data_IF_939305827947
#
_entry.id   IF_939305827947
#
_cell.length_a   1.000
_cell.length_b   1.000
_cell.length_c   1.000
_cell.angle_alpha   90.00
_cell.angle_beta   90.00
_cell.angle_gamma   90.00
#
_symmetry.space_group_name_H-M   'P 1'
#
loop_
_entity.id
_entity.type
_entity.pdbx_description
1 polymer ?
#
# COMPACT_ATOMS: atom_id res chain seq x y z
N UNK A 1 -79.67 -47.07 -18.88
CA UNK A 1 -78.55 -47.01 -18.17
C UNK A 1 -77.68 -47.60 -19.11
N UNK A 2 -76.67 -46.99 -19.75
CA UNK A 2 -76.07 -45.69 -19.31
C UNK A 2 -75.25 -44.65 -20.14
N UNK A 3 -75.58 -43.40 -20.22
CA UNK A 3 -74.27 -42.63 -20.93
C UNK A 3 -72.81 -42.83 -21.34
N UNK A 4 -72.02 -42.35 -22.21
CA UNK A 4 -72.12 -40.98 -22.62
C UNK A 4 -70.81 -41.24 -23.48
N UNK A 5 -70.79 -39.85 -24.52
CA UNK A 5 -70.18 -39.89 -25.86
C UNK A 5 -68.53 -39.18 -25.79
N UNK A 6 -67.80 -39.00 -26.77
CA UNK A 6 -66.49 -39.43 -27.04
C UNK A 6 -65.40 -38.26 -26.77
N UNK A 7 -64.22 -38.72 -26.58
CA UNK A 7 -63.20 -37.94 -26.19
C UNK A 7 -62.90 -36.67 -27.00
N UNK A 8 -62.30 -35.41 -26.62
CA UNK A 8 -61.29 -34.51 -27.66
C UNK A 8 -60.15 -34.67 -27.13
N UNK A 9 -58.85 -34.85 -27.66
CA UNK A 9 -57.35 -34.68 -27.66
C UNK A 9 -57.27 -33.42 -28.52
N UNK A 10 -57.02 -32.52 -28.03
CA UNK A 10 -56.99 -31.23 -28.55
C UNK A 10 -55.26 -30.79 -29.39
N UNK A 11 -55.61 -30.39 -30.09
CA UNK A 11 -54.09 -29.89 -31.14
C UNK A 11 -53.01 -29.07 -30.04
N UNK A 12 -52.09 -29.40 -30.35
CA UNK A 12 -51.03 -28.78 -30.04
C UNK A 12 -50.83 -27.43 -30.56
N UNK A 13 -50.32 -26.39 -29.22
CA UNK A 13 -50.24 -25.27 -29.22
C UNK A 13 -48.66 -25.08 -28.23
N UNK A 14 -48.13 -24.00 -29.14
CA UNK A 14 -46.80 -23.34 -29.30
C UNK A 14 -45.61 -23.29 -28.36
N UNK A 15 -46.46 -23.07 -26.56
CA UNK A 15 -46.00 -23.00 -25.14
C UNK A 15 -44.84 -23.85 -24.52
N UNK A 16 -44.31 -25.07 -25.37
CA UNK A 16 -43.64 -25.77 -24.67
C UNK A 16 -41.95 -25.68 -24.52
N UNK A 17 -41.60 -24.74 -25.34
CA UNK A 17 -40.23 -24.17 -25.86
C UNK A 17 -39.68 -22.95 -24.33
N UNK A 18 -39.87 -22.12 -23.97
CA UNK A 18 -39.97 -21.31 -22.97
C UNK A 18 -39.75 -21.40 -21.48
N UNK A 19 -40.82 -22.98 -20.97
CA UNK A 19 -40.47 -23.45 -19.75
C UNK A 19 -39.36 -23.75 -19.33
N UNK A 20 -38.17 -24.08 -20.28
CA UNK A 20 -36.92 -25.31 -20.14
C UNK A 20 -35.81 -24.29 -19.65
N UNK A 21 -36.44 -22.90 -19.92
CA UNK A 21 -34.87 -22.16 -19.80
C UNK A 21 -34.88 -21.51 -18.30
N UNK A 22 -35.64 -21.78 -17.47
CA UNK A 22 -35.89 -21.03 -16.16
C UNK A 22 -35.17 -21.65 -15.21
N UNK A 23 -34.89 -22.81 -15.84
CA UNK A 23 -34.54 -23.82 -14.29
C UNK A 23 -32.61 -24.50 -14.38
N UNK A 24 -32.16 -23.54 -14.79
CA UNK A 24 -30.89 -23.38 -15.38
C UNK A 24 -29.95 -22.44 -13.90
N UNK A 25 -30.94 -21.49 -13.27
CA UNK A 25 -29.98 -20.49 -12.25
C UNK A 25 -30.01 -20.41 -11.41
N UNK A 26 -30.02 -21.64 -10.57
CA UNK A 26 -30.31 -22.14 -9.20
C UNK A 26 -29.20 -22.93 -8.52
N UNK A 27 -28.45 -23.47 -9.36
CA UNK A 27 -27.02 -23.99 -8.61
C UNK A 27 -25.98 -23.84 -8.63
N UNK A 28 -25.66 -22.98 -9.34
CA UNK A 28 -24.33 -22.52 -9.66
C UNK A 28 -23.66 -21.53 -8.59
N UNK A 29 -24.37 -21.03 -7.63
CA UNK A 29 -24.24 -19.63 -6.33
C UNK A 29 -23.48 -20.22 -4.78
N UNK A 30 -23.06 -21.70 -4.87
CA UNK A 30 -22.54 -21.79 -3.80
C UNK A 30 -21.27 -22.62 -3.65
N UNK A 31 -20.52 -21.99 -4.49
CA UNK A 31 -18.76 -22.04 -4.45
C UNK A 31 -18.49 -20.70 -4.38
N UNK A 32 -17.43 -20.47 -3.59
CA UNK A 32 -16.83 -18.96 -3.37
C UNK A 32 -17.86 -17.42 -2.96
N UNK A 33 -18.52 -17.88 -2.16
CA UNK A 33 -18.92 -16.72 -1.05
C UNK A 33 -18.53 -16.97 0.38
N UNK A 34 -16.91 -16.65 -0.06
CA UNK A 34 -16.00 -16.89 1.31
C UNK A 34 -16.14 -15.51 1.57
N UNK A 35 -16.85 -14.61 1.97
CA UNK A 35 -16.91 -13.45 2.63
C UNK A 35 -15.36 -13.08 2.65
N UNK A 36 -14.06 -12.38 2.08
CA UNK A 36 -12.92 -12.26 2.74
C UNK A 36 -13.30 -11.29 3.87
N UNK A 37 -13.18 -11.53 5.11
CA UNK A 37 -13.05 -10.95 5.97
C UNK A 37 -12.14 -10.13 6.22
N UNK A 38 -12.40 -8.83 5.89
CA UNK A 38 -11.43 -7.26 5.89
C UNK A 38 -10.56 -7.35 7.17
N UNK A 39 -9.29 -6.50 7.23
CA UNK A 39 -8.97 -6.84 8.27
C UNK A 39 -8.40 -5.43 9.12
N UNK A 40 -8.61 -5.34 10.13
CA UNK A 40 -8.14 -3.92 10.45
C UNK A 40 -6.49 -3.97 10.63
N UNK A 41 -6.07 -2.51 10.72
CA UNK A 41 -4.69 -2.47 10.84
C UNK A 41 -4.55 -2.80 11.58
N UNK A 42 -5.00 -3.71 13.09
CA UNK A 42 -4.46 -4.51 14.42
C UNK A 42 -3.96 -6.23 13.98
N UNK A 43 -5.22 -6.50 13.42
CA UNK A 43 -5.02 -7.70 12.53
C UNK A 43 -3.98 -7.91 11.03
N UNK A 44 -3.40 -7.14 11.37
CA UNK A 44 -2.20 -7.61 10.16
C UNK A 44 -1.70 -8.84 10.33
N UNK A 45 -1.45 -9.56 9.10
CA UNK A 45 -0.03 -10.90 9.71
C UNK A 45 0.80 -10.27 9.34
N UNK A 46 1.92 -9.69 9.89
CA UNK A 46 3.40 -9.18 10.01
C UNK A 46 4.45 -10.37 9.67
N UNK A 47 4.88 -10.71 8.42
CA UNK A 47 6.18 -11.22 8.06
C UNK A 47 7.57 -10.31 8.46
N UNK A 48 8.37 -11.17 9.78
CA UNK A 48 9.10 -10.26 10.16
C UNK A 48 10.69 -11.42 9.37
N UNK A 49 10.34 -11.98 8.65
CA UNK A 49 11.67 -12.69 7.71
C UNK A 49 12.77 -12.12 7.81
N UNK A 50 12.99 -10.97 7.02
CA UNK A 50 13.92 -10.02 6.75
C UNK A 50 14.54 -9.28 8.02
N UNK A 51 13.51 -9.41 8.98
CA UNK A 51 14.68 -8.59 10.02
C UNK A 51 14.91 -9.96 11.00
N UNK A 52 14.89 -10.70 10.56
CA UNK A 52 14.82 -12.40 11.97
C UNK A 52 15.95 -12.57 11.52
N UNK A 53 16.10 -13.14 9.76
CA UNK A 53 17.09 -14.15 8.85
C UNK A 53 18.76 -13.21 8.75
N UNK A 54 18.14 -11.79 8.71
CA UNK A 54 19.66 -11.23 7.99
C UNK A 54 20.32 -9.98 9.14
N UNK A 55 21.66 -10.51 9.13
CA UNK A 55 22.58 -9.64 9.87
C UNK A 55 22.14 -7.96 10.42
N UNK A 56 21.36 -7.47 11.69
CA UNK A 56 21.22 -6.37 11.98
C UNK A 56 22.37 -5.51 12.50
N UNK A 57 22.49 -3.95 12.27
CA UNK A 57 23.57 -3.13 12.52
C UNK A 57 22.89 -3.32 14.43
N UNK A 58 24.22 -3.41 15.23
CA UNK A 58 23.72 -3.94 16.48
C UNK A 58 23.70 -1.60 17.05
N UNK A 59 23.20 -1.42 16.27
CA UNK A 59 23.20 0.41 16.64
C UNK A 59 22.15 0.58 16.31
N UNK A 60 21.18 1.56 16.83
CA UNK A 60 19.75 2.04 17.03
C UNK A 60 19.25 3.32 16.58
N UNK A 61 20.64 4.59 16.29
CA UNK A 61 20.65 5.61 15.96
C UNK A 61 20.83 5.77 14.91
N UNK A 62 19.93 7.25 14.91
CA UNK A 62 20.35 7.54 13.29
C UNK A 62 21.04 8.54 12.76
N UNK A 63 22.38 9.15 13.46
CA UNK A 63 23.47 9.24 12.97
C UNK A 63 23.97 8.84 11.88
N UNK A 64 24.25 9.59 10.66
CA UNK A 64 24.82 9.30 9.48
C UNK A 64 26.04 8.35 9.78
N UNK A 65 26.44 7.57 8.56
CA UNK A 65 27.57 6.75 8.70
C UNK A 65 27.74 5.57 7.63
N UNK A 66 28.82 5.14 7.71
CA UNK A 66 28.57 4.02 6.86
C UNK A 66 28.50 2.53 7.64
N UNK A 67 27.75 1.86 7.26
CA UNK A 67 27.25 0.72 7.92
C UNK A 67 28.01 -1.05 7.41
N UNK A 68 28.78 -1.64 8.32
CA UNK A 68 29.45 -2.49 7.58
C UNK A 68 28.44 -3.91 8.33
N UNK A 69 28.66 -5.15 7.85
CA UNK A 69 28.83 -6.42 7.79
C UNK A 69 27.29 -6.59 8.67
N UNK A 70 25.82 -5.41 8.21
CA UNK A 70 24.75 -5.44 8.57
C UNK A 70 23.90 -5.39 6.96
N UNK A 71 22.80 -5.98 7.03
CA UNK A 71 21.66 -5.35 5.70
C UNK A 71 20.54 -3.95 6.47
N UNK A 72 20.56 -4.36 7.79
CA UNK A 72 19.31 -3.08 8.48
C UNK A 72 20.15 -2.28 9.45
N UNK A 73 19.56 -1.11 9.74
CA UNK A 73 19.41 -0.72 11.19
C UNK A 73 18.47 -0.43 11.42
N UNK A 74 17.92 -0.53 12.71
CA UNK A 74 16.85 -0.93 13.43
C UNK A 74 16.66 0.75 13.81
N UNK A 75 15.45 1.74 12.86
CA UNK A 75 15.53 2.78 13.26
C UNK A 75 13.92 3.27 13.31
N UNK A 76 13.37 4.42 14.80
CA UNK A 76 12.22 4.83 14.27
C UNK A 76 11.90 6.11 13.34
N UNK A 77 10.64 6.21 12.57
CA UNK A 77 10.15 7.50 12.18
C UNK A 77 10.72 8.98 13.28
N UNK A 78 11.90 10.10 12.59
CA UNK A 78 12.05 11.07 13.37
C UNK A 78 11.57 12.64 13.09
N UNK A 79 10.82 12.00 12.25
CA UNK A 79 9.80 13.47 11.59
C UNK A 79 8.89 13.82 12.59
N UNK A 80 9.46 15.62 12.34
CA UNK A 80 8.46 16.17 13.56
C UNK A 80 6.90 16.22 12.90
N UNK A 81 5.58 15.92 13.22
CA UNK A 81 4.66 15.88 12.63
C UNK A 81 3.64 16.77 13.74
N UNK A 82 2.92 17.89 13.20
CA UNK A 82 2.08 18.92 13.56
C UNK A 82 0.69 18.77 13.47
N UNK A 83 0.06 18.21 12.26
CA UNK A 83 -0.99 17.83 11.53
C UNK A 83 -1.21 16.95 10.53
N UNK A 84 -1.03 16.11 10.26
CA UNK A 84 -0.95 15.16 9.63
C UNK A 84 -2.35 14.64 8.93
N UNK A 85 -2.48 14.71 7.46
CA UNK A 85 -3.54 14.29 6.78
C UNK A 85 -3.19 13.57 5.38
N UNK A 86 -4.41 12.49 5.38
CA UNK A 86 -4.29 11.59 4.01
C UNK A 86 -4.74 12.56 3.12
N UNK A 87 -4.07 12.66 2.53
CA UNK A 87 -4.55 12.90 0.56
C UNK A 87 -5.14 12.30 -0.37
N UNK A 88 -5.07 10.65 -0.09
CA UNK A 88 -5.31 9.73 -0.79
C UNK A 88 -4.91 8.64 -0.60
N UNK A 89 -5.56 7.37 -0.59
CA UNK A 89 -5.06 5.95 -0.69
C UNK A 89 -5.79 5.26 -1.97
N UNK A 90 -5.12 4.01 -2.30
CA UNK A 90 -5.58 3.06 -3.06
C UNK A 90 -6.22 2.00 -2.79
N UNK A 91 -7.44 2.03 -2.97
CA UNK A 91 -8.64 1.25 -2.83
C UNK A 91 -7.91 -0.36 -3.50
N UNK A 92 -7.56 -0.76 -4.90
CA UNK A 92 -6.79 -1.52 -5.35
C UNK A 92 -5.80 -1.98 -4.07
N UNK A 93 -4.80 -1.32 -3.70
CA UNK A 93 -3.86 -1.87 -2.70
C UNK A 93 -4.41 -2.47 -1.44
N UNK A 94 -5.10 -1.57 -0.76
CA UNK A 94 -6.12 -1.86 0.28
C UNK A 94 -6.52 -3.27 0.18
N UNK A 95 -7.29 -3.82 -0.82
CA UNK A 95 -7.41 -5.01 -1.27
C UNK A 95 -6.63 -6.00 -1.42
N UNK A 96 -5.82 -5.91 -1.69
CA UNK A 96 -4.13 -6.38 -2.19
C UNK A 96 -4.02 -6.82 -0.63
N UNK A 97 -4.34 -6.03 0.47
CA UNK A 97 -3.93 -6.30 1.67
C UNK A 97 -4.83 -7.01 2.75
N UNK A 98 -5.83 -6.73 1.47
CA UNK A 98 -7.17 -7.69 2.71
C UNK A 98 -7.95 -6.53 3.56
N UNK A 99 -7.44 -5.13 3.61
CA UNK A 99 -7.61 -4.30 4.45
C UNK A 99 -9.03 -3.20 4.34
N UNK A 100 -9.24 -3.11 5.54
CA UNK A 100 -11.01 -2.72 4.94
C UNK A 100 -10.70 -1.31 5.24
N UNK A 101 -11.47 -0.66 3.76
CA UNK A 101 -11.74 0.47 3.30
C UNK A 101 -12.09 1.73 4.72
N UNK A 102 -12.70 1.01 5.68
CA UNK A 102 -12.88 2.17 6.91
C UNK A 102 -12.24 2.82 7.75
N UNK A 103 -10.75 1.93 7.34
CA UNK A 103 -9.46 2.06 8.05
C UNK A 103 -8.94 3.39 7.71
N UNK A 104 -9.16 3.88 6.50
CA UNK A 104 -8.73 5.35 5.89
C UNK A 104 -9.48 6.34 6.61
N UNK A 105 -10.94 6.00 7.13
CA UNK A 105 -11.74 6.93 8.04
C UNK A 105 -11.00 7.33 9.28
N UNK A 106 -9.87 6.56 9.99
CA UNK A 106 -9.56 6.36 11.14
C UNK A 106 -9.11 7.92 11.47
N UNK A 107 -8.89 8.60 12.29
CA UNK A 107 -8.24 9.80 13.25
C UNK A 107 -6.86 9.68 13.54
N UNK A 108 -6.51 8.26 13.83
CA UNK A 108 -5.34 8.19 13.70
C UNK A 108 -4.31 7.73 12.84
N UNK A 109 -5.22 7.18 11.55
CA UNK A 109 -4.62 6.59 10.58
C UNK A 109 -3.38 7.64 9.86
N UNK A 110 -3.58 8.85 10.10
CA UNK A 110 -2.46 10.23 9.21
C UNK A 110 -1.29 10.23 10.14
N UNK A 111 -1.87 9.90 11.34
CA UNK A 111 -0.60 9.98 12.53
C UNK A 111 0.32 8.42 12.40
N UNK A 112 -0.52 7.16 12.11
CA UNK A 112 0.12 6.14 11.97
C UNK A 112 1.46 6.43 10.60
N UNK A 113 0.58 6.54 9.42
CA UNK A 113 1.25 6.70 8.29
C UNK A 113 1.87 7.89 7.85
N UNK A 114 2.33 9.18 9.01
CA UNK A 114 2.81 9.91 9.02
C UNK A 114 4.76 9.33 9.48
N UNK A 115 4.48 8.28 10.32
CA UNK A 115 5.50 7.95 11.36
C UNK A 115 5.28 8.47 12.24
N UNK A 116 4.26 9.49 13.40
CA UNK A 116 4.05 9.70 14.57
C UNK A 116 3.76 8.65 15.67
N UNK A 117 3.17 7.65 14.91
CA UNK A 117 2.99 6.76 15.57
C UNK A 117 3.43 5.40 15.41
N UNK A 118 3.45 4.19 15.69
CA UNK A 118 4.22 3.43 15.22
C UNK A 118 2.99 2.27 15.06
N UNK A 119 2.46 1.70 13.80
CA UNK A 119 1.76 0.99 13.28
C UNK A 119 2.00 -0.69 14.41
N UNK A 120 1.20 -1.04 14.92
CA UNK A 120 0.58 -2.09 15.83
C UNK A 120 1.22 -3.53 15.23
N UNK A 121 2.39 -4.07 15.76
CA UNK A 121 3.18 -5.72 15.28
C UNK A 121 4.28 -5.16 14.19
N UNK A 122 3.96 -3.90 13.79
CA UNK A 122 5.35 -3.51 12.36
C UNK A 122 6.43 -3.06 13.29
N UNK A 123 7.63 -3.28 12.66
CA UNK A 123 9.21 -3.39 13.10
C UNK A 123 9.81 -2.36 12.49
N UNK A 124 10.15 -1.32 12.54
CA UNK A 124 10.78 -0.03 11.83
C UNK A 124 12.34 0.01 11.44
N UNK A 125 12.61 -0.61 10.27
CA UNK A 125 14.04 -0.64 10.02
C UNK A 125 14.44 0.35 8.67
N UNK A 126 15.81 0.62 8.27
CA UNK A 126 16.33 1.06 7.07
C UNK A 126 17.54 -0.26 6.89
N UNK A 127 17.26 0.05 5.43
CA UNK A 127 17.90 -1.27 4.77
C UNK A 127 19.21 -0.52 4.14
N UNK A 128 20.29 -1.28 4.48
CA UNK A 128 21.66 -0.95 4.36
C UNK A 128 21.94 -1.17 2.41
N UNK A 129 22.03 -0.35 1.73
CA UNK A 129 22.53 -0.36 0.19
C UNK A 129 23.35 0.27 0.10
N UNK A 130 23.96 0.11 -1.34
CA UNK A 130 25.24 1.37 -2.24
C UNK A 130 24.73 0.69 -3.73
N UNK A 131 25.58 1.77 -4.27
CA UNK A 131 25.42 2.01 -5.43
C UNK A 131 26.23 2.82 -6.41
N UNK A 132 26.15 2.32 -7.55
CA UNK A 132 26.90 3.58 -8.47
C UNK A 132 25.72 4.78 -8.92
N UNK A 133 26.19 5.99 -8.82
CA UNK A 133 25.40 7.34 -9.04
C UNK A 133 25.96 7.57 -10.23
N UNK A 134 24.86 7.89 -11.46
CA UNK A 134 26.04 8.69 -13.01
C UNK A 134 27.22 8.29 -12.72
N UNK A 135 27.40 6.78 -13.09
CA UNK A 135 29.09 6.11 -13.18
C UNK A 135 30.05 5.62 -12.28
N UNK A 136 29.73 6.67 -11.24
CA UNK A 136 30.47 6.45 -9.87
C UNK A 136 30.25 5.77 -8.66
N UNK A 137 31.30 4.95 -8.12
CA UNK A 137 31.06 4.43 -6.68
C UNK A 137 30.37 5.23 -6.02
N UNK A 138 28.65 5.59 -5.35
CA UNK A 138 28.12 6.65 -4.53
C UNK A 138 28.49 6.35 -3.28
N UNK A 139 28.59 5.47 -2.56
CA UNK A 139 28.44 4.59 -1.17
C UNK A 139 27.49 4.18 -0.89
N UNK A 140 26.76 4.58 0.11
CA UNK A 140 25.49 3.97 0.73
C UNK A 140 24.38 5.32 0.88
N UNK A 141 23.69 5.18 -0.26
CA UNK A 141 22.26 6.29 0.50
C UNK A 141 20.80 5.79 0.92
N UNK A 142 20.53 6.80 1.49
CA UNK A 142 19.08 6.28 1.92
C UNK A 142 17.81 7.06 2.16
N UNK A 143 16.78 7.17 2.78
CA UNK A 143 15.97 7.97 2.90
C UNK A 143 15.25 7.98 4.50
N UNK A 144 14.98 8.74 4.52
CA UNK A 144 14.40 9.50 6.08
C UNK A 144 15.64 10.38 7.62
N UNK A 145 16.09 10.44 8.24
CA UNK A 145 17.22 10.76 9.20
C UNK A 145 17.19 9.12 9.68
N UNK A 146 18.20 8.71 9.21
CA UNK A 146 18.93 7.24 9.45
C UNK A 146 20.36 7.26 9.26
N UNK A 147 21.09 6.12 8.98
CA UNK A 147 22.22 6.26 9.12
C UNK A 147 22.95 6.37 7.63
N UNK A 148 21.60 6.15 6.48
CA UNK A 148 22.03 6.33 5.17
C UNK A 148 21.84 7.89 4.90
N UNK A 149 21.37 8.84 5.48
CA UNK A 149 20.98 10.10 4.92
C UNK A 149 22.00 11.11 4.32
N UNK A 150 23.25 10.45 4.82
CA UNK A 150 24.41 11.31 4.91
C UNK A 150 23.69 12.78 4.88
N UNK A 151 23.67 13.65 3.89
CA UNK A 151 23.43 15.39 4.09
C UNK A 151 22.14 15.60 4.37
N UNK A 152 21.83 15.25 3.47
CA UNK A 152 19.73 14.55 3.13
C UNK A 152 19.15 15.01 4.43
N UNK A 153 18.02 15.97 4.49
CA UNK A 153 17.39 15.87 5.91
C UNK A 153 16.55 14.45 5.68
N UNK A 154 15.95 13.49 4.64
CA UNK A 154 15.65 12.32 4.50
C UNK A 154 14.31 12.80 4.68
N UNK A 155 13.23 13.86 3.60
CA UNK A 155 12.16 14.33 3.32
C UNK A 155 12.03 14.28 2.35
N UNK A 156 10.67 13.97 2.36
CA UNK A 156 9.41 14.12 0.73
C UNK A 156 8.85 15.37 0.75
N UNK A 157 8.56 15.87 -0.65
CA UNK A 157 7.73 16.91 -0.92
C UNK A 157 6.66 16.45 -1.95
N UNK A 158 5.18 16.84 -1.15
CA UNK A 158 3.94 16.72 -1.34
C UNK A 158 3.98 16.15 -2.99
N UNK A 159 4.53 17.36 -3.94
CA UNK A 159 4.04 17.66 -5.27
C UNK A 159 5.24 15.89 -5.98
N UNK A 160 6.50 15.60 -5.44
CA UNK A 160 6.92 14.40 -5.58
C UNK A 160 6.02 13.42 -5.24
N UNK A 161 5.95 13.43 -3.85
CA UNK A 161 5.06 12.25 -3.76
C UNK A 161 3.55 12.26 -4.10
N UNK A 162 3.20 12.83 -4.90
CA UNK A 162 1.71 12.75 -5.68
C UNK A 162 2.00 11.80 -6.73
N UNK A 163 3.30 12.33 -7.71
CA UNK A 163 4.21 11.64 -8.79
C UNK A 163 3.90 10.65 -8.61
N UNK A 164 4.50 10.41 -7.67
CA UNK A 164 5.41 8.89 -6.92
C UNK A 164 4.22 7.81 -6.97
N UNK A 165 3.25 8.63 -5.67
CA UNK A 165 1.56 7.62 -6.13
C UNK A 165 1.09 7.33 -7.35
N UNK A 166 0.71 8.53 -8.04
CA UNK A 166 -0.05 8.06 -9.45
C UNK A 166 0.42 7.47 -10.29
N UNK A 167 1.64 7.30 -10.25
CA UNK A 167 2.89 6.67 -11.37
C UNK A 167 2.92 4.88 -10.51
N UNK A 168 3.13 4.52 -9.49
CA UNK A 168 3.33 3.45 -9.12
C UNK A 168 1.63 2.86 -9.45
N UNK A 169 0.55 3.30 -9.55
CA UNK A 169 -0.72 3.04 -9.59
C UNK A 169 -1.09 2.43 -10.90
N UNK A 170 -0.34 3.72 -11.67
CA UNK A 170 -0.56 3.54 -13.44
C UNK A 170 0.05 2.34 -13.59
N UNK A 171 1.44 2.20 -13.20
CA UNK A 171 2.10 1.21 -13.52
C UNK A 171 2.18 -0.16 -13.26
N UNK A 172 1.43 -0.57 -12.25
CA UNK A 172 1.25 -1.52 -11.49
C UNK A 172 1.06 -2.89 -12.02
N UNK A 173 0.58 -2.52 -13.44
CA UNK A 173 0.73 -4.18 -14.30
C UNK A 173 2.10 -4.47 -14.91
N UNK A 174 2.69 -3.44 -14.94
CA UNK A 174 4.39 -3.54 -15.26
C UNK A 174 5.39 -4.19 -14.64
N UNK A 175 4.70 -4.40 -13.16
CA UNK A 175 5.65 -5.23 -12.37
C UNK A 175 5.75 -4.25 -11.17
N UNK A 176 5.88 -2.84 -11.05
CA UNK A 176 6.22 -1.69 -9.98
C UNK A 176 6.02 -1.74 -9.02
N UNK A 177 6.61 -1.40 -7.70
CA UNK A 177 6.31 -1.23 -6.09
C UNK A 177 4.48 -0.35 -6.46
N UNK A 178 4.07 -0.82 -5.87
CA UNK A 178 2.57 0.13 -5.29
C UNK A 178 2.76 0.81 -3.89
N UNK A 179 1.60 2.03 -4.10
CA UNK A 179 1.34 3.20 -3.05
C UNK A 179 -0.04 2.94 -2.39
N UNK A 180 0.28 2.70 -1.39
CA UNK A 180 -1.10 2.36 -0.73
C UNK A 180 -2.29 3.86 -0.14
N UNK A 181 -1.21 4.79 0.42
CA UNK A 181 -1.42 6.14 1.10
C UNK A 181 -0.53 7.07 0.67
N UNK A 182 -1.25 8.41 0.61
CA UNK A 182 -0.52 9.49 1.13
C UNK A 182 -0.41 10.69 2.00
N UNK A 183 0.62 11.00 2.68
CA UNK A 183 -0.20 11.59 3.68
C UNK A 183 0.43 12.71 4.11
N UNK A 184 0.31 14.15 4.08
CA UNK A 184 0.72 15.38 4.66
C UNK A 184 1.24 14.93 6.16
N UNK A 185 2.68 15.69 6.36
CA UNK A 185 2.95 15.89 7.57
C UNK A 185 2.44 17.34 8.61
N UNK A 186 2.05 18.40 7.79
CA UNK A 186 1.73 19.37 8.04
C UNK A 186 3.12 20.50 7.80
N UNK A 187 4.15 19.83 7.94
CA UNK A 187 5.38 20.82 8.17
C UNK A 187 5.66 21.11 6.51
N UNK A 188 6.38 22.03 6.16
CA UNK A 188 7.03 22.20 5.22
C UNK A 188 8.58 22.07 5.23
N UNK A 189 9.24 22.10 3.90
CA UNK A 189 10.38 21.52 3.42
C UNK A 189 10.68 22.12 2.25
N UNK A 190 12.47 22.95 2.55
CA UNK A 190 13.11 24.02 1.57
C UNK A 190 13.16 23.21 0.09
N UNK A 191 13.10 23.55 -0.87
CA UNK A 191 13.14 22.78 -1.64
C UNK A 191 13.31 23.82 -2.74
N UNK A 192 14.72 23.38 -4.51
CA UNK A 192 14.69 24.50 -4.87
C UNK A 192 14.27 23.51 -6.19
N UNK A 193 13.22 23.62 -6.54
CA UNK A 193 12.51 22.62 -7.51
C UNK A 193 13.29 23.03 -9.16
N UNK A 194 13.66 24.27 -9.56
CA UNK A 194 14.26 24.25 -10.43
C UNK A 194 15.96 24.38 -10.52
N UNK A 195 16.27 23.96 -9.38
CA UNK A 195 18.27 23.74 -9.42
C UNK A 195 18.12 25.66 -10.02
N UNK A 196 17.55 26.18 -9.85
CA UNK A 196 18.06 27.78 -10.39
C UNK A 196 18.39 28.68 -9.09
N UNK A 197 18.97 28.31 -7.81
CA UNK A 197 19.02 29.32 -7.10
C UNK A 197 17.80 29.63 -5.87
N UNK A 198 16.44 30.02 -6.20
CA UNK A 198 15.51 30.10 -5.31
C UNK A 198 14.62 29.09 -4.57
N UNK A 199 15.10 28.36 -3.52
CA UNK A 199 14.37 27.53 -2.69
C UNK A 199 12.69 28.13 -2.15
N UNK A 200 11.96 27.57 -2.48
CA UNK A 200 10.71 27.94 -1.49
C UNK A 200 10.42 26.26 -0.88
N UNK A 201 9.85 26.72 0.30
CA UNK A 201 8.71 26.07 1.21
C UNK A 201 7.90 25.36 0.02
N UNK A 202 7.65 23.68 0.29
CA UNK A 202 6.72 23.13 0.09
C UNK A 202 6.30 22.01 1.12
N UNK A 203 5.01 21.53 0.94
CA UNK A 203 4.43 21.11 1.95
C UNK A 203 5.05 19.38 2.00
N UNK A 204 5.58 19.14 3.11
CA UNK A 204 6.06 17.90 3.23
C UNK A 204 4.78 16.62 3.70
N UNK A 205 5.74 15.43 2.63
CA UNK A 205 4.62 14.33 2.54
C UNK A 205 5.41 12.32 2.56
N UNK A 206 4.82 11.97 3.03
CA UNK A 206 5.17 10.50 3.22
C UNK A 206 4.07 9.84 2.18
N UNK A 207 5.02 8.65 1.72
CA UNK A 207 4.20 7.63 0.67
C UNK A 207 4.35 6.30 0.98
N UNK A 208 3.07 5.79 1.17
CA UNK A 208 2.91 4.45 1.89
C UNK A 208 3.32 3.37 0.65
N UNK A 209 4.46 2.70 0.60
CA UNK A 209 4.93 1.98 -0.55
C UNK A 209 4.44 0.76 -0.67
N UNK A 210 3.98 -0.67 -1.26
CA UNK A 210 4.02 -1.78 -0.77
C UNK A 210 4.40 -2.46 -1.81
N UNK A 211 5.19 -3.84 -1.69
CA UNK A 211 6.13 -4.28 -2.39
C UNK A 211 6.42 -5.76 -2.12
N UNK A 212 6.31 -6.94 -2.84
CA UNK A 212 6.31 -7.89 -2.66
C UNK A 212 7.75 -8.32 -2.05
N UNK A 213 8.75 -7.15 -2.59
CA UNK A 213 10.01 -7.34 -1.99
C UNK A 213 11.01 -5.71 -2.43
N UNK A 214 11.54 -4.86 -1.87
CA UNK A 214 12.42 -4.00 -2.00
C UNK A 214 13.79 -3.85 -2.94
N UNK A 215 14.02 -4.84 -3.35
CA UNK A 215 15.16 -5.31 -4.23
C UNK A 215 15.32 -4.59 -5.56
#
# INVERSE_FOLDING_TARGET
MDSSSPDPSSSLSVDSVADGLKNQSLSEDNENKKKNVKLSLEDLNWDHSFVRELPDDPRSDSIPREVFHACYTKVLPSVEIENPKLVAWSDSVADLLDLDPNEFERTDFPLTFSGASPLAGAVSYAQCYGGHQFGTWAGQPGAGKTPYSRFADGLAVLRSSVREFLCSEAMHFLGTTRALCLVTTGKFVTRDMFYNGNPKDEPDAVVCRVSKSLQ
#
